data_IF_764578888943
#
_entry.id   IF_764578888943
#
_cell.length_a   1.000
_cell.length_b   1.000
_cell.length_c   1.000
_cell.angle_alpha   90.00
_cell.angle_beta   90.00
_cell.angle_gamma   90.00
#
_symmetry.space_group_name_H-M   'P 1'
#
loop_
_entity.id
_entity.type
_entity.pdbx_description
1 polymer ?
#
# COMPACT_ATOMS: atom_id res chain seq x y z
N UNK A 1 4.40 -6.76 -16.56
CA UNK A 1 3.78 -6.00 -15.22
C UNK A 1 2.42 -6.81 -14.93
N UNK A 2 1.80 -6.79 -14.15
CA UNK A 2 0.41 -7.44 -13.95
C UNK A 2 0.15 -6.92 -12.24
N UNK A 3 -1.24 -6.24 -12.10
CA UNK A 3 -2.11 -6.02 -11.25
C UNK A 3 -2.64 -6.99 -10.62
N UNK A 4 -2.36 -7.56 -9.33
CA UNK A 4 -3.34 -8.98 -8.02
C UNK A 4 -3.99 -7.53 -7.96
N UNK A 5 -5.93 -8.02 -7.56
CA UNK A 5 -5.82 -7.36 -6.89
C UNK A 5 -7.49 -8.61 -5.65
N UNK A 6 -7.19 -8.36 -4.35
CA UNK A 6 -7.71 -9.12 -3.29
C UNK A 6 -8.92 -9.62 -4.51
N UNK A 7 -9.72 -10.93 -3.54
CA UNK A 7 -8.71 -11.98 -2.94
C UNK A 7 -7.84 -12.65 -3.75
N UNK A 8 -7.10 -12.54 -4.87
CA UNK A 8 -6.86 -13.37 -5.94
C UNK A 8 -5.19 -13.86 -5.40
N UNK A 9 -4.68 -14.68 -5.76
CA UNK A 9 -3.22 -15.19 -5.12
C UNK A 9 -2.31 -14.81 -5.73
N UNK A 10 -1.06 -14.26 -5.49
CA UNK A 10 -0.03 -13.39 -6.77
C UNK A 10 0.58 -14.77 -7.10
N UNK A 11 1.64 -14.42 -7.95
CA UNK A 11 2.50 -15.66 -8.94
C UNK A 11 4.14 -15.67 -8.21
N UNK A 12 4.80 -15.92 -8.42
CA UNK A 12 6.43 -15.95 -8.05
C UNK A 12 7.34 -14.84 -8.77
N UNK A 13 6.58 -13.73 -9.25
CA UNK A 13 7.66 -12.61 -9.67
C UNK A 13 7.76 -11.93 -8.65
N UNK A 14 8.47 -10.90 -9.22
CA UNK A 14 8.71 -9.39 -7.92
C UNK A 14 7.74 -9.09 -7.71
N UNK A 15 6.99 -8.59 -6.46
CA UNK A 15 5.86 -8.57 -5.95
C UNK A 15 5.94 -6.94 -5.21
N UNK A 16 5.01 -5.73 -5.40
CA UNK A 16 4.88 -4.58 -4.74
C UNK A 16 3.40 -4.65 -4.62
N UNK A 17 3.70 -3.89 -2.95
CA UNK A 17 1.90 -4.16 -2.38
C UNK A 17 1.73 -2.39 -2.34
N UNK A 18 0.79 -2.18 -2.52
CA UNK A 18 0.39 -1.08 -2.17
C UNK A 18 -0.80 -0.60 -1.23
N UNK A 19 -0.09 -0.16 -0.23
CA UNK A 19 -0.33 -0.02 1.01
C UNK A 19 -0.93 1.59 1.28
N UNK A 20 -1.79 1.90 2.27
CA UNK A 20 -2.32 2.94 2.60
C UNK A 20 -3.63 3.55 2.47
N UNK A 21 -3.72 5.16 1.85
CA UNK A 21 -5.13 5.51 2.56
C UNK A 21 -5.89 4.89 0.96
N UNK A 22 -7.44 4.69 2.03
CA UNK A 22 -8.71 4.22 1.05
C UNK A 22 -9.43 5.39 1.15
N UNK A 23 -9.81 5.08 2.77
CA UNK A 23 -10.80 6.12 3.51
C UNK A 23 -11.76 5.60 2.47
N UNK A 24 -12.69 4.67 2.12
CA UNK A 24 -14.07 4.06 2.32
C UNK A 24 -14.19 4.80 0.77
N UNK A 25 -12.94 5.11 -0.09
CA UNK A 25 -13.39 5.60 -1.63
C UNK A 25 -13.18 7.65 -1.49
N UNK A 26 -12.70 7.61 -0.39
CA UNK A 26 -12.46 9.20 -0.73
C UNK A 26 -11.32 9.90 -0.18
N UNK A 27 -10.06 8.91 -0.28
CA UNK A 27 -8.82 9.14 -0.70
C UNK A 27 -8.71 9.18 -2.39
N UNK A 28 -7.69 9.95 -2.89
CA UNK A 28 -7.44 10.32 -4.48
C UNK A 28 -7.10 8.81 -4.79
N UNK A 29 -7.52 8.19 -6.26
CA UNK A 29 -6.81 6.87 -6.50
C UNK A 29 -5.71 6.75 -6.82
N UNK A 30 -4.79 6.91 -6.22
CA UNK A 30 -3.08 6.99 -5.88
C UNK A 30 -2.22 5.72 -6.33
N UNK A 31 -3.08 4.54 -6.33
CA UNK A 31 -2.93 2.93 -6.63
C UNK A 31 -3.13 3.58 -7.94
N UNK A 32 -4.11 3.90 -9.03
CA UNK A 32 -4.27 3.97 -9.88
C UNK A 32 -2.73 4.44 -10.83
N UNK A 33 -2.28 5.61 -10.03
CA UNK A 33 -1.17 6.54 -10.63
C UNK A 33 0.29 5.49 -10.36
N UNK A 34 0.38 4.69 -9.46
CA UNK A 34 1.57 4.02 -9.21
C UNK A 34 1.57 2.89 -10.53
N UNK A 35 0.57 2.36 -10.62
CA UNK A 35 0.26 1.07 -11.33
C UNK A 35 0.47 1.98 -13.05
N UNK A 36 -0.32 3.22 -13.18
CA UNK A 36 0.04 3.57 -14.96
C UNK A 36 1.77 4.03 -14.70
N UNK A 37 2.73 4.76 -13.63
CA UNK A 37 3.44 4.88 -14.09
C UNK A 37 4.75 3.70 -14.23
N UNK A 38 4.38 2.23 -13.70
CA UNK A 38 5.19 1.04 -13.23
C UNK A 38 5.21 0.60 -14.98
N UNK A 39 3.73 0.77 -15.65
CA UNK A 39 3.16 0.04 -16.60
C UNK A 39 3.94 0.67 -17.95
N UNK A 40 4.25 1.93 -17.93
CA UNK A 40 4.81 2.76 -18.40
C UNK A 40 6.70 2.74 -18.56
N UNK A 41 6.99 2.20 -17.42
CA UNK A 41 8.32 2.09 -17.63
C UNK A 41 8.82 0.95 -17.79
N UNK A 42 8.09 -0.27 -18.18
CA UNK A 42 8.54 -1.52 -18.77
C UNK A 42 9.14 -1.70 -20.18
N UNK A 43 9.98 -1.42 -20.14
CA UNK A 43 10.68 -2.39 -21.16
C UNK A 43 11.67 -3.28 -21.00
N UNK A 44 11.80 -3.69 -19.71
CA UNK A 44 13.21 -4.11 -19.15
C UNK A 44 12.50 -5.78 -18.30
N UNK A 45 11.50 -5.75 -17.63
CA UNK A 45 11.22 -7.34 -16.63
C UNK A 45 9.93 -7.46 -16.83
N UNK A 46 9.95 -8.51 -17.34
CA UNK A 46 8.20 -8.83 -17.89
C UNK A 46 7.52 -9.32 -16.33
N UNK A 47 8.56 -9.52 -15.02
CA UNK A 47 8.01 -10.38 -13.85
C UNK A 47 7.63 -9.24 -12.83
N UNK A 48 6.80 -8.13 -12.76
CA UNK A 48 6.47 -7.34 -11.61
C UNK A 48 4.72 -7.31 -11.70
N UNK A 49 4.35 -7.82 -10.44
CA UNK A 49 3.17 -8.14 -9.80
C UNK A 49 2.96 -6.86 -8.95
N UNK A 50 1.66 -6.11 -9.21
CA UNK A 50 1.13 -5.14 -7.78
C UNK A 50 0.39 -5.81 -7.38
N UNK A 51 0.11 -5.59 -6.10
CA UNK A 51 -0.92 -6.53 -5.15
C UNK A 51 -1.17 -5.22 -4.41
N UNK A 52 -2.87 -5.00 -5.26
CA UNK A 52 -3.60 -3.92 -4.49
C UNK A 52 -4.85 -3.95 -3.95
N UNK A 53 -4.95 -3.79 -2.93
CA UNK A 53 -5.85 -4.37 -1.71
C UNK A 53 -6.98 -3.76 -2.26
N UNK A 54 -7.32 -2.81 -2.98
CA UNK A 54 -8.53 -2.13 -3.47
C UNK A 54 -9.19 -3.22 -4.20
N UNK A 55 -10.93 -3.10 -3.52
CA UNK A 55 -11.47 -3.99 -4.29
C UNK A 55 -12.44 -3.50 -4.97
N UNK A 56 -13.06 -3.75 -6.15
CA UNK A 56 -14.35 -3.18 -7.05
C UNK A 56 -16.05 -3.71 -6.48
N UNK A 57 -16.02 -5.05 -5.59
CA UNK A 57 -16.68 -5.55 -5.07
C UNK A 57 -16.72 -4.94 -3.83
N UNK A 58 -16.05 -4.12 -3.00
CA UNK A 58 -16.79 -3.64 -1.95
C UNK A 58 -17.57 -3.12 -1.60
N UNK A 59 -18.47 -3.76 -0.69
CA UNK A 59 -19.92 -3.16 0.03
C UNK A 59 -19.58 -2.64 1.32
N UNK A 60 -20.30 -1.57 1.83
CA UNK A 60 -20.11 -1.07 3.11
C UNK A 60 -21.11 -1.61 4.16
N UNK A 61 -22.10 -2.85 3.69
CA UNK A 61 -22.57 -3.41 4.41
C UNK A 61 -21.96 -4.87 5.12
N UNK A 62 -20.15 -4.36 4.88
CA UNK A 62 -19.05 -5.71 5.87
C UNK A 62 -18.93 -5.10 7.30
N UNK A 63 -19.35 -6.04 8.36
CA UNK A 63 -18.95 -6.01 9.43
C UNK A 63 -17.51 -5.42 9.48
N UNK A 64 -16.82 -4.62 10.19
CA UNK A 64 -15.62 -4.97 10.32
C UNK A 64 -14.89 -5.42 11.81
N UNK A 65 -15.44 -6.71 11.75
CA UNK A 65 -15.05 -7.57 12.65
C UNK A 65 -14.62 -9.34 12.30
N UNK A 66 -13.47 -10.05 13.18
CA UNK A 66 -13.32 -11.08 12.62
C UNK A 66 -14.17 -12.17 11.84
N UNK A 67 -15.15 -11.77 12.75
CA UNK A 67 -16.26 -12.86 12.41
C UNK A 67 -16.73 -12.59 11.35
N UNK A 68 -16.88 -11.94 10.51
CA UNK A 68 -17.41 -11.21 9.43
C UNK A 68 -16.47 -12.38 8.12
N UNK A 69 -17.26 -13.57 7.84
CA UNK A 69 -16.28 -14.20 6.59
C UNK A 69 -15.56 -12.86 5.30
N UNK A 70 -16.30 -12.40 5.29
CA UNK A 70 -15.76 -11.51 3.65
C UNK A 70 -14.91 -10.26 4.80
N UNK A 71 -14.67 -9.78 5.94
CA UNK A 71 -14.23 -8.77 5.92
C UNK A 71 -12.68 -10.05 6.60
N UNK A 72 -12.56 -11.06 7.47
CA UNK A 72 -11.81 -11.52 7.55
C UNK A 72 -10.71 -12.56 6.02
N UNK A 73 -12.06 -12.34 5.09
CA UNK A 73 -11.12 -13.02 3.74
C UNK A 73 -10.09 -11.89 3.29
N UNK A 74 -10.81 -10.51 3.05
CA UNK A 74 -10.03 -9.46 3.39
C UNK A 74 -8.59 -9.12 3.52
N UNK A 75 -8.49 -8.85 5.17
CA UNK A 75 -7.81 -8.82 6.15
C UNK A 75 -6.73 -9.39 6.08
N UNK A 76 -6.97 -11.35 5.63
CA UNK A 76 -6.35 -12.33 5.77
C UNK A 76 -5.39 -12.01 4.64
N UNK A 77 -5.99 -11.46 3.66
CA UNK A 77 -5.18 -11.41 1.84
C UNK A 77 -4.32 -10.30 2.34
N UNK A 78 -4.36 -8.95 2.44
CA UNK A 78 -3.94 -8.01 3.14
C UNK A 78 -2.33 -8.92 4.06
N UNK A 79 -2.72 -9.28 4.93
CA UNK A 79 -1.61 -9.48 5.90
C UNK A 79 -0.81 -10.49 5.33
N UNK A 80 -1.15 -11.57 4.48
CA UNK A 80 -0.92 -12.52 3.96
C UNK A 80 0.38 -12.00 2.57
N UNK A 81 -0.34 -11.12 1.63
CA UNK A 81 0.40 -10.14 1.04
C UNK A 81 1.56 -9.22 1.44
N UNK A 82 1.37 -8.52 2.55
CA UNK A 82 2.74 -7.23 3.60
C UNK A 82 3.53 -8.59 3.64
N UNK A 83 3.75 -9.79 3.55
CA UNK A 83 4.45 -10.38 4.77
C UNK A 83 4.89 -11.29 3.14
N UNK A 84 4.89 -11.59 2.12
CA UNK A 84 5.07 -12.18 0.54
C UNK A 84 5.50 -10.99 -0.93
N UNK A 85 5.15 -9.39 -0.18
CA UNK A 85 5.70 -8.89 -0.82
C UNK A 85 7.04 -8.30 -0.89
N UNK A 86 7.86 -8.32 -2.09
CA UNK A 86 9.46 -7.96 -2.00
C UNK A 86 9.40 -5.99 -1.36
N UNK A 87 8.72 -5.70 -1.95
CA UNK A 87 8.35 -3.99 -2.00
C UNK A 87 7.04 -3.66 -1.24
N UNK A 88 6.77 -2.72 -0.04
CA UNK A 88 5.44 -2.04 0.41
C UNK A 88 5.69 -0.77 0.01
N UNK A 89 4.75 -0.48 -0.67
CA UNK A 89 4.86 1.10 -0.83
C UNK A 89 3.53 1.57 -0.22
N UNK A 90 4.15 2.36 0.88
CA UNK A 90 2.93 3.22 1.65
C UNK A 90 2.18 4.85 1.78
N UNK A 91 1.14 4.85 1.54
CA UNK A 91 0.89 6.49 0.64
C UNK A 91 -0.40 6.74 2.20
N UNK A 92 -0.05 8.15 2.69
CA UNK A 92 -0.83 8.60 3.52
C UNK A 92 -1.41 9.87 3.07
N UNK A 93 -2.55 9.48 2.36
CA UNK A 93 -2.91 10.78 1.97
C UNK A 93 -3.13 12.07 3.23
N UNK A 94 -3.35 13.40 2.29
CA UNK A 94 -3.27 14.64 3.11
C UNK A 94 -4.93 14.53 3.50
N UNK A 95 -5.36 14.78 4.92
CA UNK A 95 -6.95 14.99 5.55
C UNK A 95 -7.44 13.49 5.32
N UNK A 96 -7.02 12.81 5.39
CA UNK A 96 -7.50 11.39 5.79
C UNK A 96 -6.94 11.09 7.46
N UNK A 97 -7.13 10.14 7.66
CA UNK A 97 -7.09 8.83 9.17
C UNK A 97 -6.20 8.07 9.33
N UNK A 98 -6.57 7.15 8.13
CA UNK A 98 -5.93 5.92 7.84
C UNK A 98 -5.26 5.29 8.68
N UNK A 99 -6.29 4.75 9.93
CA UNK A 99 -5.82 4.00 10.83
C UNK A 99 -5.14 2.72 10.99
N UNK A 100 -5.78 2.13 9.40
CA UNK A 100 -5.46 0.99 9.41
C UNK A 100 -3.92 0.38 8.54
N UNK A 101 -3.62 1.41 7.59
CA UNK A 101 -2.74 2.26 7.42
C UNK A 101 -1.48 2.26 7.96
N UNK A 102 -1.23 2.71 9.58
CA UNK A 102 -0.64 3.19 10.55
C UNK A 102 -0.13 2.04 11.22
N UNK A 103 -1.65 0.90 11.34
CA UNK A 103 -1.34 -0.38 12.15
C UNK A 103 -0.05 -1.29 11.02
N UNK A 104 -0.54 -1.27 9.43
CA UNK A 104 0.57 -1.50 8.55
C UNK A 104 1.43 -1.02 8.62
N UNK A 105 1.99 0.04 8.57
CA UNK A 105 2.77 0.56 8.87
C UNK A 105 4.03 0.48 10.17
N UNK A 106 3.43 -0.08 11.34
CA UNK A 106 3.95 -0.64 12.49
C UNK A 106 4.54 -1.98 12.03
N UNK A 107 3.77 -2.95 11.85
CA UNK A 107 3.51 -4.16 11.40
C UNK A 107 4.81 -4.56 10.09
N UNK A 108 5.33 -3.02 9.25
CA UNK A 108 5.98 -3.34 8.48
C UNK A 108 7.06 -2.94 8.59
N UNK A 109 7.69 -1.88 9.82
CA UNK A 109 7.88 -1.00 9.98
C UNK A 109 9.36 -1.27 9.87
N UNK A 110 9.98 -2.91 10.36
CA UNK A 110 11.27 -3.27 10.47
C UNK A 110 11.67 -4.10 9.53
N UNK A 111 10.75 -4.63 8.84
CA UNK A 111 11.14 -5.77 7.49
C UNK A 111 11.77 -5.09 6.66
N UNK A 112 12.31 -3.79 6.19
CA UNK A 112 13.54 -3.62 5.07
C UNK A 112 12.66 -2.79 3.81
N UNK A 113 11.17 -3.29 4.04
CA UNK A 113 10.55 -3.62 2.44
C UNK A 113 9.62 -1.96 2.24
N UNK A 114 9.67 -1.35 2.79
CA UNK A 114 8.79 0.00 3.52
C UNK A 114 9.59 0.88 2.44
N UNK A 115 8.65 1.79 1.74
CA UNK A 115 9.00 2.52 0.84
C UNK A 115 7.90 3.91 1.23
N UNK A 116 7.58 5.03 1.58
CA UNK A 116 6.82 5.58 2.26
C UNK A 116 6.58 7.36 2.10
N UNK A 117 5.53 7.31 1.39
CA UNK A 117 4.95 8.87 0.90
C UNK A 117 4.19 9.51 1.84
N UNK A 118 4.40 10.73 2.56
CA UNK A 118 3.79 10.80 3.36
C UNK A 118 3.69 12.80 3.37
N UNK A 119 3.03 13.33 2.99
CA UNK A 119 2.99 14.58 2.15
C UNK A 119 2.26 15.30 3.47
N UNK A 120 2.20 16.48 3.78
CA UNK A 120 2.04 17.74 5.08
C UNK A 120 1.01 17.63 4.45
N UNK A 121 0.33 17.81 6.06
CA UNK A 121 -1.36 17.72 6.00
C UNK A 121 -1.83 16.21 6.62
N UNK A 122 -1.38 15.42 6.67
CA UNK A 122 -1.29 13.77 7.04
C UNK A 122 -1.55 14.28 8.87
N UNK A 123 -2.39 13.75 9.32
CA UNK A 123 -2.20 14.23 10.69
C UNK A 123 -1.30 13.55 11.93
N UNK A 124 -0.52 12.41 11.51
CA UNK A 124 0.49 12.12 12.12
C UNK A 124 1.44 11.99 11.59
N UNK A 125 1.62 13.03 10.74
CA UNK A 125 3.12 12.73 9.35
C UNK A 125 4.17 12.89 10.70
N UNK A 126 4.15 13.17 11.80
CA UNK A 126 5.21 13.46 12.76
C UNK A 126 5.73 12.48 13.40
N UNK A 127 5.23 11.25 13.66
CA UNK A 127 4.91 10.07 14.24
C UNK A 127 5.55 9.31 12.95
N UNK A 128 5.13 8.86 11.87
CA UNK A 128 5.35 8.44 10.66
C UNK A 128 7.00 8.67 10.28
N UNK A 129 6.93 10.09 10.24
CA UNK A 129 8.48 10.54 10.03
C UNK A 129 9.62 10.17 11.09
N UNK A 130 9.13 10.18 12.27
CA UNK A 130 10.12 10.06 13.51
C UNK A 130 10.40 8.42 13.72
N UNK A 131 9.42 7.50 12.98
CA UNK A 131 9.65 6.28 12.82
C UNK A 131 10.69 5.69 11.60
N UNK A 132 10.43 6.48 10.41
CA UNK A 132 11.23 6.39 9.28
C UNK A 132 12.81 7.25 9.93
N UNK A 133 12.78 7.79 10.10
CA UNK A 133 14.17 8.49 10.19
C UNK A 133 14.86 7.23 11.35
N UNK A 134 14.02 6.55 12.53
CA UNK A 134 14.59 5.61 13.49
C UNK A 134 15.13 4.40 12.67
N UNK A 135 14.06 4.09 12.22
CA UNK A 135 14.30 2.84 10.96
C UNK A 135 15.03 2.82 9.33
N UNK A 136 15.62 3.76 9.23
CA UNK A 136 15.89 4.26 7.95
C UNK A 136 15.24 3.72 6.75
N UNK A 137 14.03 4.29 6.88
CA UNK A 137 12.56 3.97 5.39
C UNK A 137 12.70 5.34 5.45
N UNK A 138 12.73 5.10 3.58
CA UNK A 138 12.37 5.83 2.71
C UNK A 138 10.84 6.64 3.11
N UNK A 139 11.68 7.82 2.81
CA UNK A 139 10.17 8.92 3.29
C UNK A 139 9.92 10.08 2.09
N UNK A 140 9.20 10.01 1.26
CA UNK A 140 9.09 10.93 0.45
C UNK A 140 7.80 12.22 0.59
N UNK A 141 7.90 13.07 -0.21
CA UNK A 141 7.20 14.19 0.32
C UNK A 141 5.94 14.03 -1.00
N UNK A 142 6.30 13.20 -1.91
CA UNK A 142 4.98 13.25 -3.00
C UNK A 142 5.11 12.52 -3.41
N UNK A 143 4.09 11.90 -4.28
CA UNK A 143 3.51 10.94 -4.47
C UNK A 143 4.67 10.35 -6.24
N UNK A 144 4.81 11.99 -6.31
CA UNK A 144 5.59 11.98 -7.68
C UNK A 144 6.93 11.41 -7.39
N UNK A 145 7.76 11.41 -6.47
CA UNK A 145 8.95 11.20 -5.80
C UNK A 145 8.80 9.92 -5.46
N UNK A 146 8.31 9.73 -5.08
CA UNK A 146 8.03 7.79 -4.94
C UNK A 146 7.99 6.95 -5.38
N UNK A 147 6.97 7.79 -6.96
CA UNK A 147 7.12 6.99 -8.25
C UNK A 147 8.40 6.71 -9.36
N UNK A 148 9.11 8.48 -8.86
CA UNK A 148 10.42 8.52 -9.61
C UNK A 148 11.34 7.33 -9.19
N UNK A 149 11.08 7.03 -7.57
CA UNK A 149 12.03 5.98 -6.82
C UNK A 149 11.65 4.55 -7.54
N UNK A 150 10.50 4.11 -7.21
CA UNK A 150 10.48 2.24 -8.21
C UNK A 150 10.26 2.55 -9.17
N UNK A 151 10.54 3.50 -10.30
CA UNK A 151 11.18 3.60 -11.73
C UNK A 151 12.06 3.68 -11.80
#
# INVERSE_FOLDING_TARGET
>A
MREVKAPSPPGLERRVFLAGSIEMGQAEQWQERIVAALSGAGDGDGDLVILNPRRDDWDDSWEQRADDPRFSEQVSWELDMLDAADVVVMYFAPGTKSPVSLLEFGLCARSGKLKVCCPDGFWRRGNVEMVCRRLRIPLFETLDDLIADLT
#
